data_IF_415335959917
#
_entry.id   IF_415335959917
#
_cell.length_a   1.000
_cell.length_b   1.000
_cell.length_c   1.000
_cell.angle_alpha   90.00
_cell.angle_beta   90.00
_cell.angle_gamma   90.00
#
_symmetry.space_group_name_H-M   'P 1'
#
loop_
_entity.id
_entity.type
_entity.pdbx_description
1 polymer ?
#
# COMPACT_ATOMS: atom_id res chain seq x y z
N UNK A 1 35.79 21.15 9.82
CA UNK A 1 34.58 21.03 8.78
C UNK A 1 33.46 20.29 9.20
N UNK A 2 32.33 20.94 9.26
CA UNK A 2 31.46 20.66 9.98
C UNK A 2 30.61 19.71 8.91
N UNK A 3 30.26 18.66 9.02
CA UNK A 3 29.22 18.47 7.76
C UNK A 3 28.01 18.27 8.10
N UNK A 4 27.58 18.72 9.10
CA UNK A 4 25.89 19.02 9.52
C UNK A 4 25.07 20.23 9.24
N UNK A 5 26.06 21.10 8.08
CA UNK A 5 25.52 22.09 7.75
C UNK A 5 24.67 22.08 6.37
N UNK A 6 25.56 21.05 5.53
CA UNK A 6 25.06 20.99 4.27
C UNK A 6 24.25 19.73 4.04
N UNK A 7 24.23 18.82 5.30
CA UNK A 7 22.87 17.70 4.61
C UNK A 7 22.08 18.00 4.83
N UNK A 8 21.11 18.05 3.53
CA UNK A 8 19.88 18.26 2.99
C UNK A 8 18.69 18.02 4.61
N UNK A 9 17.61 18.00 4.44
CA UNK A 9 16.95 18.24 5.48
C UNK A 9 16.07 16.69 5.59
N UNK A 10 16.37 16.15 4.52
CA UNK A 10 15.56 15.09 4.55
C UNK A 10 17.01 13.65 4.68
N UNK A 11 17.74 14.06 5.47
CA UNK A 11 19.18 13.39 5.53
C UNK A 11 19.50 12.26 4.78
N UNK A 12 19.31 12.62 3.04
CA UNK A 12 19.91 11.90 2.01
C UNK A 12 21.37 12.63 1.71
N UNK A 13 22.49 12.20 1.89
CA UNK A 13 23.86 12.76 1.00
C UNK A 13 23.92 12.07 0.29
N UNK A 14 24.43 13.11 -1.10
CA UNK A 14 23.80 12.53 -2.35
C UNK A 14 25.64 12.52 -3.00
N UNK A 15 25.70 11.56 -3.69
CA UNK A 15 27.12 11.30 -4.44
C UNK A 15 27.98 12.58 -5.07
N UNK A 16 27.14 13.30 -5.35
CA UNK A 16 27.73 14.67 -5.86
C UNK A 16 27.97 15.60 -4.81
N UNK A 17 27.79 15.66 -3.70
CA UNK A 17 27.55 16.47 -2.18
C UNK A 17 29.19 16.03 -1.98
N UNK A 18 29.10 14.39 -1.78
CA UNK A 18 30.43 13.48 -1.12
C UNK A 18 31.96 13.81 -1.68
N UNK A 19 31.34 14.14 -3.66
CA UNK A 19 32.11 14.29 -4.49
C UNK A 19 32.23 15.30 -4.30
N UNK A 20 32.17 16.57 -4.15
CA UNK A 20 32.44 17.96 -3.83
C UNK A 20 33.40 18.10 -2.27
N UNK A 21 32.73 17.59 -1.36
CA UNK A 21 33.75 17.33 0.04
C UNK A 21 34.94 16.65 -0.13
N UNK A 22 35.28 15.82 -0.96
CA UNK A 22 36.21 15.05 -1.47
C UNK A 22 36.87 16.00 -1.89
N UNK A 23 36.89 16.23 -2.89
CA UNK A 23 37.66 17.45 -3.80
C UNK A 23 37.77 18.92 -2.98
N UNK A 24 37.13 19.20 -2.13
CA UNK A 24 37.44 19.91 -1.18
C UNK A 24 38.72 19.73 -0.19
N UNK A 25 38.25 18.23 0.29
CA UNK A 25 39.45 17.92 1.75
C UNK A 25 40.63 17.62 0.73
N UNK A 26 41.14 17.88 -0.27
CA UNK A 26 42.15 17.91 -0.94
C UNK A 26 43.10 19.02 -0.83
N UNK A 27 42.24 19.87 -0.82
CA UNK A 27 42.73 20.99 -0.37
C UNK A 27 43.03 21.96 0.84
N UNK A 28 43.00 20.80 2.20
CA UNK A 28 43.34 20.80 3.42
C UNK A 28 44.77 20.98 3.29
N UNK A 29 45.10 22.08 3.75
CA UNK A 29 46.66 21.62 4.57
C UNK A 29 46.61 20.87 5.96
N UNK A 30 47.40 19.65 5.77
CA UNK A 30 47.41 19.00 7.14
C UNK A 30 48.04 19.27 8.25
N UNK A 31 48.63 20.22 8.41
CA UNK A 31 49.35 20.64 9.40
C UNK A 31 47.84 22.08 10.19
N UNK A 32 46.88 22.15 9.38
CA UNK A 32 45.91 22.83 10.29
C UNK A 32 44.76 21.77 10.76
N UNK A 33 45.39 20.47 10.62
CA UNK A 33 44.11 19.64 11.48
C UNK A 33 44.39 19.31 12.71
N UNK A 34 44.36 18.89 13.61
CA UNK A 34 43.96 17.41 15.32
C UNK A 34 44.56 16.37 14.26
N UNK A 35 45.97 15.76 14.68
CA UNK A 35 46.60 14.52 14.25
C UNK A 35 46.58 14.66 12.78
N UNK A 36 46.90 15.72 11.90
CA UNK A 36 47.54 15.76 10.85
C UNK A 36 47.33 14.99 9.52
N UNK A 37 48.32 14.69 8.96
CA UNK A 37 48.48 14.08 7.60
C UNK A 37 47.37 12.69 8.16
N UNK A 38 47.78 11.78 8.91
CA UNK A 38 47.19 10.75 9.33
C UNK A 38 45.54 10.53 9.38
N UNK A 39 45.22 11.45 10.09
CA UNK A 39 43.36 11.96 10.32
C UNK A 39 43.10 12.33 8.70
N UNK A 40 43.55 13.12 8.50
CA UNK A 40 43.40 13.47 6.38
C UNK A 40 43.18 12.52 6.02
N UNK A 41 44.19 11.28 5.89
CA UNK A 41 44.32 10.13 5.17
C UNK A 41 42.63 9.46 5.64
N UNK A 42 42.76 9.20 6.96
CA UNK A 42 41.52 8.68 7.30
C UNK A 42 40.19 9.23 6.52
N UNK A 43 39.92 10.27 6.37
CA UNK A 43 38.61 10.87 6.45
C UNK A 43 38.30 10.90 5.41
N UNK A 44 39.54 10.96 4.53
CA UNK A 44 39.22 11.02 2.75
C UNK A 44 38.82 9.30 2.58
N UNK A 45 39.54 8.67 3.03
CA UNK A 45 39.03 7.13 2.78
C UNK A 45 37.82 6.49 3.33
N UNK A 46 37.13 7.11 4.41
CA UNK A 46 36.03 6.67 4.42
C UNK A 46 35.07 8.09 3.40
N UNK A 47 34.88 9.07 3.20
CA UNK A 47 34.07 9.97 2.55
C UNK A 47 34.65 9.22 0.92
N UNK A 48 35.78 8.35 0.38
CA UNK A 48 35.41 7.53 -0.92
C UNK A 48 34.57 6.19 -0.72
N UNK A 49 34.54 5.70 0.54
CA UNK A 49 33.64 4.38 1.27
C UNK A 49 32.13 4.88 1.10
N UNK A 50 31.77 5.89 1.64
CA UNK A 50 30.54 6.49 1.42
C UNK A 50 30.09 7.00 -0.32
N UNK A 51 30.96 7.43 -1.05
CA UNK A 51 30.71 8.08 -2.20
C UNK A 51 30.53 6.09 -2.97
N UNK A 52 31.32 5.31 -3.21
CA UNK A 52 30.99 4.19 -3.22
C UNK A 52 29.63 3.88 -3.16
N UNK A 53 28.96 3.77 -1.77
CA UNK A 53 28.01 3.37 -2.11
C UNK A 53 27.09 4.45 -2.05
N UNK A 54 26.94 5.56 -2.26
CA UNK A 54 25.90 6.34 -2.55
C UNK A 54 25.50 6.80 -3.82
N UNK A 55 26.71 6.03 -4.76
CA UNK A 55 26.32 5.90 -6.38
C UNK A 55 25.84 4.34 -6.40
N UNK A 56 25.99 3.54 -5.79
CA UNK A 56 25.24 2.13 -5.69
C UNK A 56 24.28 2.23 -5.32
N UNK A 57 23.70 3.08 -4.15
CA UNK A 57 22.39 3.30 -3.89
C UNK A 57 21.28 4.09 -4.63
N UNK A 58 22.12 4.87 -5.18
CA UNK A 58 21.59 5.77 -6.64
C UNK A 58 21.13 5.11 -7.74
N UNK A 59 22.01 3.89 -8.27
CA UNK A 59 21.81 3.15 -8.99
C UNK A 59 20.81 2.32 -8.77
N UNK A 60 20.85 1.89 -7.81
CA UNK A 60 19.53 0.73 -6.90
C UNK A 60 18.25 1.46 -7.24
N UNK A 61 18.10 3.03 -6.73
CA UNK A 61 16.93 3.52 -6.75
C UNK A 61 16.65 3.95 -7.86
N UNK A 62 17.65 4.58 -9.33
CA UNK A 62 17.09 4.78 -10.46
C UNK A 62 16.73 3.09 -11.32
N UNK A 63 17.27 2.18 -10.40
CA UNK A 63 16.36 1.22 -11.36
C UNK A 63 14.35 0.49 -10.57
N UNK A 64 14.80 0.98 -9.42
CA UNK A 64 13.36 0.78 -8.46
C UNK A 64 12.29 1.78 -9.15
N UNK A 65 12.73 2.67 -9.33
CA UNK A 65 11.86 4.08 -9.69
C UNK A 65 11.21 4.26 -8.30
N UNK A 66 10.04 5.19 -8.68
CA UNK A 66 9.06 5.38 -7.44
C UNK A 66 8.33 4.86 -6.74
N UNK A 67 7.78 4.06 -7.71
CA UNK A 67 7.05 3.42 -7.44
C UNK A 67 6.97 2.09 -6.53
N UNK A 68 8.21 1.86 -6.32
CA UNK A 68 8.96 0.35 -5.91
C UNK A 68 10.38 0.74 -5.03
N UNK A 69 9.72 -0.39 -4.15
CA UNK A 69 10.91 -0.16 -2.86
C UNK A 69 11.91 -1.62 -3.08
N UNK A 70 12.09 -2.39 -4.18
CA UNK A 70 12.44 -3.38 -4.21
C UNK A 70 12.80 -4.06 -5.68
N UNK A 71 13.78 -4.51 -6.06
CA UNK A 71 13.91 -4.88 -7.56
C UNK A 71 14.54 -6.56 -7.21
N UNK A 72 15.18 -7.26 -8.46
CA UNK A 72 15.24 -9.05 -8.12
C UNK A 72 16.40 -8.79 -9.17
N UNK A 73 17.51 -9.37 -8.39
CA UNK A 73 19.07 -9.54 -9.48
C UNK A 73 19.03 -9.98 -10.68
N UNK A 74 18.40 -10.98 -10.74
CA UNK A 74 17.94 -11.67 -11.67
C UNK A 74 16.89 -11.13 -13.42
N UNK A 75 15.82 -10.22 -12.60
CA UNK A 75 14.97 -9.38 -13.27
C UNK A 75 14.96 -7.81 -13.09
N UNK A 76 14.99 -6.92 -13.21
CA UNK A 76 15.57 -5.62 -12.59
C UNK A 76 13.70 -5.35 -12.96
N UNK A 77 13.02 -5.61 -13.40
CA UNK A 77 11.55 -5.31 -13.80
C UNK A 77 10.80 -6.27 -12.52
N UNK A 78 11.44 -7.32 -12.55
CA UNK A 78 10.03 -7.89 -11.05
C UNK A 78 10.68 -7.22 -9.48
N UNK A 79 9.24 -7.55 -8.95
CA UNK A 79 9.96 -6.96 -7.64
C UNK A 79 9.83 -8.22 -6.87
N UNK A 80 10.85 -8.53 -5.74
CA UNK A 80 10.93 -9.00 -4.85
C UNK A 80 9.55 -9.63 -3.69
N UNK A 81 9.18 -10.56 -3.88
CA UNK A 81 8.36 -10.76 -3.69
C UNK A 81 8.08 -11.92 -2.72
N UNK A 82 7.34 -12.39 -1.54
CA UNK A 82 7.31 -13.50 -0.49
C UNK A 82 5.87 -14.34 -1.23
N UNK A 83 5.95 -15.53 -2.07
CA UNK A 83 4.55 -16.33 -2.52
C UNK A 83 3.62 -17.05 -1.34
N UNK A 84 2.41 -16.89 -1.93
CA UNK A 84 1.70 -17.75 -0.86
C UNK A 84 2.16 -19.28 -0.22
N UNK A 85 2.44 -19.72 -1.58
CA UNK A 85 2.95 -21.05 -1.54
C UNK A 85 4.05 -21.68 -0.71
N UNK A 86 5.09 -20.68 -0.25
CA UNK A 86 6.65 -20.76 0.52
C UNK A 86 5.75 -20.61 2.00
N UNK A 87 5.13 -19.40 2.47
CA UNK A 87 4.70 -19.39 3.49
C UNK A 87 3.75 -20.74 4.01
N UNK A 88 3.11 -21.33 3.36
CA UNK A 88 2.45 -22.76 3.74
C UNK A 88 3.57 -24.00 3.80
N UNK A 89 4.49 -23.73 3.01
CA UNK A 89 5.43 -25.02 2.69
C UNK A 89 6.15 -24.76 4.15
N UNK A 90 6.01 -24.33 4.98
CA UNK A 90 7.68 -24.20 5.77
C UNK A 90 8.76 -23.41 5.52
N UNK A 91 9.05 -23.24 4.15
CA UNK A 91 10.27 -22.62 3.67
C UNK A 91 10.47 -21.35 3.71
N UNK A 92 9.80 -20.94 4.54
CA UNK A 92 9.65 -19.44 5.41
C UNK A 92 9.80 -17.91 4.33
N UNK A 93 10.08 -17.45 4.23
CA UNK A 93 10.13 -15.82 3.61
C UNK A 93 10.76 -15.78 2.84
N UNK A 94 10.97 -16.68 1.93
CA UNK A 94 12.48 -16.50 0.77
C UNK A 94 11.62 -15.83 -0.25
N UNK A 95 12.38 -14.99 -1.03
CA UNK A 95 11.86 -13.58 -1.45
C UNK A 95 11.99 -14.33 -2.97
N UNK A 96 10.95 -14.11 -4.02
CA UNK A 96 11.33 -14.69 -6.01
C UNK A 96 10.78 -13.21 -6.28
N UNK A 97 11.35 -13.42 -7.27
CA UNK A 97 11.20 -12.82 -8.48
C UNK A 97 9.43 -12.90 -9.04
N UNK A 98 9.33 -11.45 -8.89
CA UNK A 98 7.63 -12.11 -8.94
C UNK A 98 6.94 -10.48 -9.75
N UNK A 99 6.20 -10.74 -10.48
CA UNK A 99 4.75 -9.65 -10.94
C UNK A 99 3.45 -9.64 -10.16
N UNK A 100 2.74 -9.05 -10.38
CA UNK A 100 1.28 -8.98 -9.50
C UNK A 100 0.54 -9.11 -10.65
N UNK A 101 -0.07 -10.40 -10.87
CA UNK A 101 -0.89 -10.53 -11.98
C UNK A 101 -2.48 -10.21 -11.93
N UNK A 102 -3.12 -9.30 -12.10
CA UNK A 102 -4.58 -8.98 -12.67
C UNK A 102 -5.16 -9.88 -13.50
N UNK A 103 -6.47 -10.29 -13.43
CA UNK A 103 -7.30 -10.98 -13.99
C UNK A 103 -8.35 -10.45 -14.52
N UNK A 104 -9.24 -9.59 -15.50
CA UNK A 104 -10.54 -9.81 -15.35
C UNK A 104 -11.84 -10.83 -16.05
N UNK A 105 -12.43 -11.41 -15.22
CA UNK A 105 -12.95 -12.79 -15.69
C UNK A 105 -14.44 -12.06 -16.01
N UNK A 106 -15.01 -12.36 -17.13
CA UNK A 106 -16.39 -12.68 -17.17
C UNK A 106 -17.16 -14.05 -17.70
N UNK A 107 -18.26 -14.34 -17.19
CA UNK A 107 -18.83 -15.38 -17.55
C UNK A 107 -17.33 -16.32 -17.69
N UNK A 108 -16.60 -16.92 -16.77
CA UNK A 108 -15.36 -17.72 -17.54
C UNK A 108 -14.41 -17.69 -18.02
N UNK A 109 -14.71 -16.39 -19.07
CA UNK A 109 -12.92 -15.77 -19.84
C UNK A 109 -12.45 -15.21 -19.55
N UNK A 110 -11.14 -15.18 -19.52
CA UNK A 110 -10.31 -13.77 -19.24
C UNK A 110 -10.26 -12.73 -20.26
N UNK A 111 -10.87 -11.95 -20.06
CA UNK A 111 -11.55 -10.55 -20.93
C UNK A 111 -9.75 -9.53 -20.89
N UNK A 112 -9.85 -9.42 -19.65
CA UNK A 112 -8.49 -8.54 -19.72
C UNK A 112 -7.49 -8.47 -18.62
N UNK A 113 -6.22 -8.72 -19.42
CA UNK A 113 -5.07 -9.08 -17.46
C UNK A 113 -4.24 -7.78 -17.84
N UNK A 114 -3.76 -7.45 -16.32
CA UNK A 114 -2.71 -6.35 -15.93
C UNK A 114 -1.72 -6.99 -15.13
N UNK A 115 -0.63 -7.37 -15.56
CA UNK A 115 0.60 -7.29 -15.13
C UNK A 115 1.34 -6.00 -14.00
N UNK A 116 1.41 -6.10 -12.59
CA UNK A 116 2.25 -4.96 -12.34
C UNK A 116 3.36 -5.24 -11.39
N UNK A 117 4.19 -4.85 -10.82
CA UNK A 117 5.19 -4.85 -10.27
C UNK A 117 5.24 -4.26 -8.84
N UNK A 118 3.61 -4.31 -8.43
CA UNK A 118 3.10 -3.79 -7.21
C UNK A 118 2.63 -5.19 -6.35
N UNK A 119 3.51 -5.26 -5.23
CA UNK A 119 3.32 -6.22 -4.73
C UNK A 119 1.72 -6.12 -3.93
N UNK A 120 0.83 -5.09 -3.99
CA UNK A 120 -0.03 -5.13 -3.25
C UNK A 120 -1.13 -4.77 -4.36
N UNK A 121 -2.25 -5.58 -4.13
CA UNK A 121 -3.59 -5.48 -5.19
C UNK A 121 -3.80 -3.71 -4.77
N UNK A 122 -3.84 -3.66 -3.93
CA UNK A 122 -4.85 -2.30 -3.67
C UNK A 122 -4.57 -0.87 -4.42
N UNK A 123 -2.80 -0.75 -5.57
CA UNK A 123 -3.02 -0.11 -6.18
C UNK A 123 -3.21 -0.46 -7.77
N UNK A 124 -3.80 -1.49 -8.10
CA UNK A 124 -3.98 -2.11 -9.32
C UNK A 124 -4.71 -2.41 -9.76
N UNK A 125 -6.32 -2.05 -8.94
CA UNK A 125 -7.63 -1.55 -9.42
C UNK A 125 -7.60 -0.54 -10.86
N UNK A 126 -7.10 0.64 -10.27
CA UNK A 126 -7.24 1.52 -11.07
C UNK A 126 -6.35 1.43 -12.72
N UNK A 127 -5.50 1.02 -12.55
CA UNK A 127 -4.82 0.79 -13.70
C UNK A 127 -5.16 -0.52 -14.34
N UNK A 128 -5.62 -1.76 -13.32
CA UNK A 128 -6.52 -2.07 -14.77
C UNK A 128 -7.68 -2.04 -15.25
N UNK A 129 -8.34 -0.72 -14.57
CA UNK A 129 -9.78 -0.47 -14.90
C UNK A 129 -9.81 0.39 -16.51
N UNK A 130 -8.36 1.19 -16.28
CA UNK A 130 -8.12 2.29 -17.35
C UNK A 130 -7.29 1.72 -18.50
N UNK A 131 -6.93 0.36 -17.80
CA UNK A 131 -6.35 -0.47 -19.63
C UNK A 131 -7.73 -1.29 -20.19
N UNK A 132 -8.94 -1.49 -19.27
CA UNK A 132 -9.75 -2.16 -19.79
C UNK A 132 -10.36 -1.34 -20.66
N UNK A 133 -10.95 0.03 -20.07
CA UNK A 133 -11.09 0.78 -20.60
C UNK A 133 -10.75 1.26 -22.11
N UNK A 134 -8.83 1.29 -22.04
CA UNK A 134 -8.28 1.73 -23.36
C UNK A 134 -8.77 0.77 -24.69
N UNK A 135 -8.82 -0.86 -24.05
CA UNK A 135 -9.23 -1.92 -24.85
C UNK A 135 -10.43 -2.00 -25.67
N UNK A 136 -11.88 -1.69 -24.68
CA UNK A 136 -12.86 -1.72 -24.71
C UNK A 136 -14.00 -0.25 -25.23
N UNK A 137 -13.48 0.95 -25.16
CA UNK A 137 -13.52 2.43 -24.81
C UNK A 137 -14.30 2.48 -23.88
N UNK A 138 -14.69 1.56 -23.00
CA UNK A 138 -16.01 2.01 -21.77
C UNK A 138 -15.60 1.12 -20.87
N UNK A 139 -16.11 1.71 -19.34
CA UNK A 139 -15.80 0.91 -17.84
C UNK A 139 -16.58 -0.17 -17.91
N UNK A 140 -16.47 -1.25 -17.50
CA UNK A 140 -17.52 -2.03 -17.15
C UNK A 140 -18.41 -1.34 -16.08
N UNK A 141 -19.79 -1.72 -16.25
CA UNK A 141 -20.48 -1.35 -15.54
C UNK A 141 -20.85 -2.05 -14.01
N UNK A 142 -20.44 -3.19 -13.55
CA UNK A 142 -20.28 -3.97 -12.61
C UNK A 142 -19.08 -4.63 -12.35
N UNK A 143 -17.97 -4.63 -11.31
CA UNK A 143 -17.14 -5.38 -10.59
C UNK A 143 -17.80 -5.74 -9.55
N UNK A 144 -16.74 -7.04 -9.52
CA UNK A 144 -16.50 -7.57 -8.35
C UNK A 144 -15.23 -8.10 -7.81
N UNK A 145 -14.49 -7.77 -6.72
CA UNK A 145 -12.94 -7.93 -6.60
C UNK A 145 -12.98 -7.93 -5.18
N UNK A 146 -11.56 -8.97 -4.72
CA UNK A 146 -11.12 -9.05 -3.67
C UNK A 146 -10.92 -7.87 -2.27
N UNK A 147 -11.18 -8.11 -1.03
CA UNK A 147 -10.54 -7.41 -0.09
C UNK A 147 -9.78 -6.59 -0.56
N UNK A 148 -8.68 -7.00 -0.92
CA UNK A 148 -7.18 -6.55 -0.91
C UNK A 148 -7.56 -4.82 -2.16
N UNK A 149 -8.69 -5.28 -2.22
CA UNK A 149 -8.72 -3.76 -3.50
C UNK A 149 -9.75 -2.76 -2.73
N UNK A 150 -9.77 -3.05 -1.35
CA UNK A 150 -11.18 -2.24 -0.81
C UNK A 150 -10.17 -1.11 0.21
N UNK A 151 -9.95 -0.07 -0.62
CA UNK A 151 -9.64 1.59 -0.36
C UNK A 151 -10.31 2.45 -0.68
N UNK A 152 -9.93 3.69 -0.12
CA UNK A 152 -10.58 4.69 -0.39
C UNK A 152 -10.43 5.11 -1.71
N UNK A 153 -9.41 5.51 -2.35
CA UNK A 153 -8.72 5.54 -3.33
C UNK A 153 -9.79 5.02 -4.77
N UNK A 154 -9.85 3.63 -4.71
CA UNK A 154 -10.35 2.78 -5.20
C UNK A 154 -11.76 2.85 -5.39
N UNK A 155 -12.68 3.01 -3.96
CA UNK A 155 -14.18 2.99 -3.90
C UNK A 155 -14.15 4.42 -4.44
N UNK A 156 -13.44 5.42 -4.44
CA UNK A 156 -13.75 7.18 -4.78
C UNK A 156 -13.34 6.93 -6.60
N UNK A 157 -12.45 6.04 -7.13
CA UNK A 157 -12.39 6.22 -8.51
C UNK A 157 -13.82 5.77 -8.85
N UNK A 158 -14.25 4.11 -8.70
CA UNK A 158 -15.14 3.63 -9.15
C UNK A 158 -16.66 4.22 -8.98
N UNK A 159 -16.72 4.88 -7.98
CA UNK A 159 -17.89 5.87 -7.81
C UNK A 159 -17.60 7.24 -8.82
N UNK A 160 -16.85 8.10 -8.89
CA UNK A 160 -16.53 9.22 -10.19
C UNK A 160 -17.00 8.56 -11.33
N UNK A 161 -15.94 7.09 -11.80
CA UNK A 161 -16.32 6.67 -12.80
C UNK A 161 -17.55 6.06 -13.20
N UNK A 162 -18.68 5.99 -12.16
CA UNK A 162 -20.29 5.48 -12.55
C UNK A 162 -20.12 4.11 -12.42
N UNK A 163 -19.09 3.18 -11.55
CA UNK A 163 -18.59 1.90 -11.52
C UNK A 163 -18.77 1.61 -10.69
N UNK A 164 -20.28 0.41 -10.44
CA UNK A 164 -20.63 0.25 -9.26
C UNK A 164 -20.05 -1.24 -8.75
N UNK A 165 -19.05 -1.06 -7.41
CA UNK A 165 -18.02 -1.66 -7.09
C UNK A 165 -18.43 -2.68 -5.87
N UNK A 166 -18.53 -4.11 -6.29
CA UNK A 166 -18.72 -4.80 -5.25
C UNK A 166 -17.46 -5.38 -4.79
N UNK A 167 -16.80 -4.76 -3.64
CA UNK A 167 -15.81 -4.69 -3.18
C UNK A 167 -15.67 -4.46 -1.63
N UNK A 168 -14.87 -6.10 -0.99
CA UNK A 168 -15.34 -6.11 0.79
C UNK A 168 -14.23 -5.00 1.18
N UNK A 169 -14.03 -4.23 2.16
CA UNK A 169 -13.41 -3.65 3.15
C UNK A 169 -12.27 -4.26 4.08
N UNK A 170 -11.53 -4.41 4.40
CA UNK A 170 -10.58 -4.41 5.28
C UNK A 170 -11.42 -5.40 6.34
N UNK A 171 -12.19 -4.30 7.25
CA UNK A 171 -12.88 -5.01 8.58
C UNK A 171 -14.14 -5.61 7.99
N UNK A 172 -14.30 -5.78 6.86
CA UNK A 172 -15.63 -6.19 6.58
C UNK A 172 -15.54 -7.55 7.38
N UNK A 173 -15.50 -8.37 7.73
CA UNK A 173 -15.31 -9.68 7.78
C UNK A 173 -15.34 -9.49 9.43
N UNK A 174 -15.02 -9.05 9.98
CA UNK A 174 -14.51 -8.73 11.21
C UNK A 174 -15.94 -7.85 11.93
N UNK A 175 -16.54 -7.50 11.19
CA UNK A 175 -17.49 -6.45 11.43
C UNK A 175 -18.73 -7.59 11.51
N UNK A 176 -18.98 -7.93 10.28
CA UNK A 176 -19.98 -9.07 9.91
C UNK A 176 -20.74 -9.77 11.03
N UNK A 177 -19.12 -10.70 11.19
CA UNK A 177 -19.13 -12.21 11.91
C UNK A 177 -19.37 -11.21 13.70
N UNK A 178 -19.35 -9.60 14.22
CA UNK A 178 -19.29 -9.51 15.75
C UNK A 178 -18.07 -9.81 15.95
N UNK A 179 -16.98 -10.27 15.52
CA UNK A 179 -15.87 -10.59 16.03
C UNK A 179 -15.03 -9.26 16.04
N UNK A 180 -15.52 -8.00 15.37
CA UNK A 180 -14.13 -6.84 16.01
C UNK A 180 -15.42 -5.44 15.06
N UNK A 181 -16.46 -5.12 15.27
CA UNK A 181 -17.16 -4.47 15.48
C UNK A 181 -16.78 -3.09 15.38
N UNK A 182 -17.49 -2.39 14.82
CA UNK A 182 -16.84 -0.85 14.19
C UNK A 182 -16.97 -0.23 15.78
N UNK A 183 -16.34 0.21 16.02
CA UNK A 183 -15.77 1.42 17.39
C UNK A 183 -16.45 2.62 17.09
N UNK A 184 -16.58 3.22 16.27
CA UNK A 184 -17.53 4.50 15.95
C UNK A 184 -18.62 4.16 15.05
N UNK A 185 -19.57 4.69 14.52
CA UNK A 185 -20.32 4.92 13.32
C UNK A 185 -20.69 6.58 13.41
N UNK A 186 -20.37 7.20 11.67
CA UNK A 186 -20.42 8.38 11.00
C UNK A 186 -21.40 8.38 11.13
N UNK A 187 -22.44 9.58 11.15
CA UNK A 187 -23.92 9.60 11.28
C UNK A 187 -24.13 11.40 10.35
N UNK A 188 -25.46 10.86 9.77
CA UNK A 188 -25.91 11.86 9.16
C UNK A 188 -26.00 13.33 9.33
N UNK A 189 -25.85 13.37 10.40
CA UNK A 189 -25.51 14.96 10.95
C UNK A 189 -24.32 15.62 11.52
N UNK A 190 -23.53 14.67 10.61
CA UNK A 190 -21.95 14.93 10.53
C UNK A 190 -21.54 14.69 12.22
N UNK A 191 -21.74 13.98 12.95
CA UNK A 191 -21.18 13.54 14.39
C UNK A 191 -20.80 12.18 14.32
N UNK A 192 -19.83 11.53 15.15
CA UNK A 192 -19.61 10.11 15.85
C UNK A 192 -20.55 10.08 16.36
N UNK A 193 -21.05 8.47 16.83
CA UNK A 193 -21.89 7.63 17.34
C UNK A 193 -20.39 6.75 18.20
N UNK A 194 -19.97 6.41 19.39
CA UNK A 194 -19.15 5.48 19.57
C UNK A 194 -20.02 3.76 20.22
N UNK A 195 -19.59 2.92 20.19
CA UNK A 195 -19.89 1.89 20.65
C UNK A 195 -20.48 2.33 22.03
N UNK A 196 -20.58 2.48 22.77
CA UNK A 196 -21.28 3.15 24.18
C UNK A 196 -21.78 3.59 23.65
N UNK A 197 -22.65 4.66 22.71
CA UNK A 197 -23.69 4.89 22.41
C UNK A 197 -23.42 6.54 22.60
N UNK A 198 -22.70 6.94 23.02
CA UNK A 198 -21.88 8.50 23.17
C UNK A 198 -21.89 9.01 22.31
N UNK A 199 -22.32 10.39 21.28
CA UNK A 199 -22.45 11.22 20.29
C UNK A 199 -21.06 12.07 20.65
N UNK A 200 -19.93 12.26 19.33
CA UNK A 200 -18.81 12.64 19.51
C UNK A 200 -18.67 13.90 17.80
N UNK A 201 -18.25 15.26 18.91
CA UNK A 201 -18.21 15.75 17.85
C UNK A 201 -16.95 16.57 17.05
N UNK A 202 -17.01 17.11 15.80
CA UNK A 202 -16.06 17.46 15.66
C UNK A 202 -15.23 18.57 16.34
N UNK A 203 -14.12 18.55 16.37
CA UNK A 203 -12.90 19.48 17.07
C UNK A 203 -11.78 19.63 16.40
N UNK A 204 -11.17 21.18 16.92
CA UNK A 204 -9.75 20.97 16.80
C UNK A 204 -8.86 20.90 17.17
N UNK A 205 -7.51 19.97 17.56
CA UNK A 205 -6.55 19.91 18.57
C UNK A 205 -5.39 20.51 17.97
N UNK A 206 -4.86 21.88 19.22
CA UNK A 206 -3.66 22.43 18.82
C UNK A 206 -2.59 21.38 18.85
N UNK A 207 -1.85 21.85 17.37
CA UNK A 207 -0.22 21.04 17.21
C UNK A 207 -0.63 19.50 17.02
N UNK A 208 -2.09 19.10 16.58
CA UNK A 208 -2.26 17.95 15.84
C UNK A 208 -2.99 17.94 14.66
N UNK A 209 -2.52 17.59 13.24
CA UNK A 209 -2.88 17.39 12.18
C UNK A 209 -3.96 16.04 11.63
N UNK A 210 -4.28 15.96 11.44
CA UNK A 210 -5.46 15.10 10.48
C UNK A 210 -4.34 14.28 9.39
N UNK A 211 -4.49 13.21 9.14
CA UNK A 211 -3.09 11.96 8.33
C UNK A 211 -3.28 12.60 6.94
N UNK A 212 -4.97 13.35 6.62
CA UNK A 212 -5.06 13.63 5.79
C UNK A 212 -6.18 14.63 5.56
N UNK A 213 -6.16 15.64 4.41
CA UNK A 213 -6.75 16.76 4.33
C UNK A 213 -8.03 16.36 4.60
N UNK A 214 -8.96 15.64 4.33
CA UNK A 214 -9.93 15.22 4.33
C UNK A 214 -10.39 14.65 5.36
N UNK A 215 -9.59 14.43 6.18
CA UNK A 215 -9.95 13.52 7.68
C UNK A 215 -9.89 14.78 8.59
N UNK A 216 -10.75 14.56 9.69
CA UNK A 216 -10.93 15.55 10.44
C UNK A 216 -11.20 14.18 12.71
N UNK A 217 -10.89 15.14 12.71
CA UNK A 217 -11.03 14.74 14.68
C UNK A 217 -12.59 14.70 15.16
N UNK A 218 -12.70 13.74 15.66
CA UNK A 218 -14.10 13.46 16.61
C UNK A 218 -14.14 13.26 17.93
N UNK A 219 -14.05 14.64 19.22
CA UNK A 219 -14.22 14.10 20.08
C UNK A 219 -15.47 13.17 20.53
N UNK A 220 -15.06 12.34 21.68
CA UNK A 220 -16.14 11.58 22.53
C UNK A 220 -15.52 12.12 24.19
N UNK A 221 -16.80 12.33 24.73
CA UNK A 221 -16.39 12.32 26.23
C UNK A 221 -17.12 11.56 27.24
N UNK A 222 -17.06 11.31 28.18
CA UNK A 222 -17.44 10.62 29.68
C UNK A 222 -17.25 9.02 29.68
N UNK A 223 -16.29 8.71 29.10
CA UNK A 223 -15.33 7.89 28.63
C UNK A 223 -14.76 7.08 30.28
N UNK A 224 -15.03 7.11 30.89
CA UNK A 224 -14.81 7.13 32.61
C UNK A 224 -15.33 5.74 32.71
N UNK A 225 -15.80 4.66 33.18
CA UNK A 225 -16.39 3.35 33.62
C UNK A 225 -17.26 2.66 32.29
N UNK A 226 -16.52 3.19 30.52
CA UNK A 226 -16.93 2.61 29.59
C UNK A 226 -16.71 1.33 29.46
N UNK A 227 -18.41 0.33 29.92
CA UNK A 227 -17.98 -0.97 29.17
C UNK A 227 -16.95 -1.85 28.16
N UNK A 228 -17.07 -0.83 27.16
CA UNK A 228 -15.93 -1.14 25.80
C UNK A 228 -14.79 -0.37 26.29
N UNK A 229 -14.35 0.07 27.04
CA UNK A 229 -13.51 1.12 27.12
C UNK A 229 -12.22 -0.08 26.92
N UNK A 230 -11.75 -1.01 27.41
CA UNK A 230 -10.86 -2.16 27.19
C UNK A 230 -10.88 -2.32 25.32
N UNK A 231 -12.14 -2.09 24.67
CA UNK A 231 -11.95 -3.40 23.24
C UNK A 231 -12.03 -1.90 22.47
N UNK A 232 -12.21 -0.30 22.58
CA UNK A 232 -12.30 0.56 22.15
C UNK A 232 -10.78 0.99 22.14
N UNK A 233 -10.01 0.91 22.80
CA UNK A 233 -8.53 1.43 23.16
C UNK A 233 -7.66 0.24 23.35
N UNK A 234 -8.16 -0.70 22.14
CA UNK A 234 -7.19 -2.19 22.84
C UNK A 234 -5.70 -1.93 21.74
N UNK A 235 -5.81 -0.90 20.72
CA UNK A 235 -4.52 -0.43 20.08
C UNK A 235 -4.12 1.07 20.27
N UNK A 236 -4.34 1.35 21.28
CA UNK A 236 -3.82 2.69 21.75
C UNK A 236 -2.79 2.38 22.85
N UNK A 237 -1.91 3.54 23.23
CA UNK A 237 -0.53 3.14 24.40
C UNK A 237 -1.62 3.47 25.38
N UNK A 238 -2.32 4.61 25.33
CA UNK A 238 -3.07 5.06 26.82
C UNK A 238 -5.09 4.12 26.98
N UNK A 239 -4.66 3.16 27.93
CA UNK A 239 -5.89 2.61 27.94
C UNK A 239 -7.01 2.81 28.53
N UNK A 240 -6.61 3.82 29.56
CA UNK A 240 -7.62 4.36 30.43
C UNK A 240 -7.64 6.43 29.82
N UNK A 241 -8.73 6.51 30.44
CA UNK A 241 -8.99 8.28 30.08
C UNK A 241 -10.54 8.32 29.63
N UNK A 242 -11.18 9.81 30.38
CA UNK A 242 -12.39 10.54 29.87
C UNK A 242 -12.57 10.50 28.91
N UNK A 243 -12.08 10.67 27.50
CA UNK A 243 -12.30 11.48 26.61
C UNK A 243 -11.62 10.27 24.97
N UNK A 244 -12.30 9.89 24.16
CA UNK A 244 -11.75 9.36 23.16
C UNK A 244 -11.77 10.10 21.73
N UNK A 245 -10.49 10.09 21.05
CA UNK A 245 -10.53 11.37 19.66
C UNK A 245 -10.55 9.75 18.65
N UNK A 246 -11.62 10.22 17.68
CA UNK A 246 -11.50 9.57 16.51
C UNK A 246 -11.03 10.11 15.17
N UNK A 247 -10.14 9.94 14.34
CA UNK A 247 -9.62 10.26 13.33
C UNK A 247 -10.46 9.89 12.28
N UNK A 248 -11.31 10.23 11.65
CA UNK A 248 -12.98 10.09 10.62
C UNK A 248 -12.60 10.75 9.26
N UNK A 249 -12.40 10.27 8.21
CA UNK A 249 -12.93 10.52 6.97
C UNK A 249 -14.02 10.31 6.14
N UNK A 250 -15.46 11.53 6.66
CA UNK A 250 -16.50 11.36 6.06
C UNK A 250 -16.46 10.74 4.97
N UNK A 251 -16.02 10.93 3.89
CA UNK A 251 -16.16 10.92 2.75
C UNK A 251 -15.64 9.02 2.69
N UNK A 252 -14.79 8.61 3.09
CA UNK A 252 -14.18 7.24 3.12
C UNK A 252 -15.51 6.26 3.90
N UNK A 253 -16.12 6.58 4.89
CA UNK A 253 -17.08 6.17 5.91
C UNK A 253 -18.42 5.65 4.85
N UNK A 254 -18.72 6.77 3.97
CA UNK A 254 -20.17 7.26 3.22
C UNK A 254 -19.60 5.81 1.92
N UNK A 255 -18.37 6.45 1.44
CA UNK A 255 -18.40 4.86 0.51
C UNK A 255 -18.22 3.74 1.24
N UNK A 256 -17.68 3.41 2.45
CA UNK A 256 -17.58 2.56 3.01
C UNK A 256 -18.94 1.82 3.21
N UNK A 257 -19.95 2.85 3.59
CA UNK A 257 -21.10 2.34 3.58
C UNK A 257 -21.87 1.73 2.60
N UNK A 258 -21.69 2.65 1.25
CA UNK A 258 -22.68 2.39 0.22
C UNK A 258 -21.93 1.08 -0.33
N UNK A 259 -20.56 0.95 0.03
CA UNK A 259 -20.25 -0.87 -0.41
C UNK A 259 -20.72 -1.92 0.46
N UNK A 260 -21.03 -1.25 1.93
CA UNK A 260 -21.72 -2.33 2.36
C UNK A 260 -23.10 -2.79 2.01
N UNK A 261 -23.89 -1.66 1.85
CA UNK A 261 -25.38 -1.86 1.53
C UNK A 261 -25.59 -3.26 0.31
N UNK A 262 -24.58 -2.60 -0.97
CA UNK A 262 -24.03 -3.17 -2.24
C UNK A 262 -23.98 -4.75 -1.91
N UNK A 263 -22.67 -5.44 -1.22
CA UNK A 263 -22.22 -6.41 -0.83
C UNK A 263 -23.49 -7.42 0.03
N UNK A 264 -24.46 -6.20 1.17
CA UNK A 264 -25.59 -7.29 1.53
C UNK A 264 -26.59 -7.89 0.92
N UNK A 265 -27.00 -6.83 -0.29
CA UNK A 265 -27.74 -7.30 -1.31
C UNK A 265 -27.86 -8.34 -2.18
N UNK A 266 -28.99 -8.86 -2.51
CA UNK A 266 -28.96 -10.61 -2.71
C UNK A 266 -28.34 -10.77 -4.14
N UNK A 267 -28.29 -9.28 -5.44
CA UNK A 267 -27.45 -9.74 -6.33
C UNK A 267 -25.50 -9.29 -5.52
N UNK A 268 -25.44 -8.55 -4.52
CA UNK A 268 -24.25 -8.48 -4.53
C UNK A 268 -23.67 -9.96 -3.49
N UNK A 269 -24.54 -10.88 -3.05
CA UNK A 269 -23.98 -12.27 -2.78
C UNK A 269 -23.98 -12.97 -3.74
N UNK A 270 -24.93 -12.78 -4.85
CA UNK A 270 -24.53 -13.61 -6.00
C UNK A 270 -23.42 -13.45 -6.87
N UNK A 271 -22.93 -11.90 -6.95
CA UNK A 271 -21.61 -11.30 -7.03
C UNK A 271 -20.23 -11.72 -6.50
N UNK A 272 -20.38 -11.98 -5.65
CA UNK A 272 -19.20 -12.33 -4.36
C UNK A 272 -19.65 -13.92 -4.59
N UNK A 273 -20.37 -14.63 -5.02
CA UNK A 273 -19.79 -16.53 -5.26
C UNK A 273 -19.43 -16.46 -6.64
N UNK A 274 -19.87 -15.95 -7.62
CA UNK A 274 -19.68 -15.71 -8.67
C UNK A 274 -17.89 -15.64 -9.35
N UNK A 275 -17.48 -14.91 -7.98
CA UNK A 275 -16.38 -14.35 -8.56
C UNK A 275 -15.65 -15.14 -8.05
N UNK A 276 -15.72 -15.92 -7.21
CA UNK A 276 -14.92 -16.68 -6.02
C UNK A 276 -14.82 -18.27 -7.14
N UNK A 277 -16.09 -18.50 -8.00
CA UNK A 277 -16.07 -19.74 -8.96
C UNK A 277 -14.94 -19.40 -10.21
N UNK A 278 -15.71 -18.03 -10.62
CA UNK A 278 -14.96 -17.49 -11.92
C UNK A 278 -13.45 -17.40 -11.77
N UNK A 279 -13.31 -16.36 -11.22
CA UNK A 279 -12.24 -16.27 -11.08
C UNK A 279 -10.88 -16.87 -10.14
N UNK A 280 -11.09 -17.92 -9.12
CA UNK A 280 -10.66 -18.83 -8.28
C UNK A 280 -10.17 -20.20 -9.44
N UNK A 281 -11.59 -20.50 -10.61
CA UNK A 281 -11.33 -21.23 -11.29
C UNK A 281 -10.60 -21.09 -12.47
N UNK A 282 -10.66 -20.13 -12.54
CA UNK A 282 -9.74 -19.48 -14.15
C UNK A 282 -8.50 -19.75 -13.40
N UNK A 283 -7.89 -19.20 -12.24
CA UNK A 283 -6.53 -19.36 -11.78
C UNK A 283 -6.08 -21.60 -11.20
N UNK A 284 -7.10 -21.51 -11.07
CA UNK A 284 -6.56 -23.17 -11.20
C UNK A 284 -6.42 -23.71 -12.57
N UNK A 285 -7.79 -23.47 -13.30
CA UNK A 285 -7.10 -24.03 -15.16
C UNK A 285 -5.75 -23.67 -15.48
N UNK A 286 -5.31 -22.41 -15.49
CA UNK A 286 -3.76 -22.29 -15.66
C UNK A 286 -2.67 -22.43 -14.85
N UNK A 287 -3.03 -22.68 -13.71
CA UNK A 287 -1.98 -23.39 -12.25
C UNK A 287 -1.95 -24.82 -12.21
N UNK A 288 -3.11 -25.41 -12.63
CA UNK A 288 -3.38 -27.02 -12.41
C UNK A 288 -3.17 -27.75 -13.89
N UNK A 289 -4.35 -27.01 -14.24
CA UNK A 289 -4.39 -27.76 -15.27
C UNK A 289 -3.56 -27.64 -16.76
N UNK A 290 -3.46 -26.14 -17.03
CA UNK A 290 -1.49 -25.87 -18.16
C UNK A 290 -0.77 -26.10 -17.38
N UNK A 291 -0.50 -26.16 -15.59
CA UNK A 291 0.97 -26.44 -15.33
C UNK A 291 1.38 -25.30 -15.26
N UNK A 292 1.12 -23.91 -15.73
CA UNK A 292 1.35 -22.75 -15.87
C UNK A 292 1.64 -21.78 -14.23
N UNK A 293 2.67 -22.34 -13.67
CA UNK A 293 2.74 -22.00 -12.58
C UNK A 293 4.16 -20.47 -12.35
N UNK A 294 4.81 -20.81 -13.16
CA UNK A 294 5.87 -19.47 -13.24
C UNK A 294 6.41 -19.11 -14.47
N UNK A 295 6.20 -17.30 -15.19
CA UNK A 295 7.11 -16.98 -15.62
C UNK A 295 8.01 -17.54 -16.23
N UNK A 296 8.44 -18.06 -17.49
CA UNK A 296 9.65 -18.74 -18.25
C UNK A 296 10.81 -17.33 -18.52
N UNK A 297 9.91 -15.88 -19.26
CA UNK A 297 10.72 -15.11 -19.68
C UNK A 297 10.67 -13.76 -18.59
N UNK A 298 11.86 -13.19 -18.93
CA UNK A 298 12.25 -12.07 -18.18
C UNK A 298 11.71 -10.61 -18.52
N UNK A 299 11.56 -9.33 -17.81
CA UNK A 299 11.38 -8.21 -18.00
C UNK A 299 9.86 -8.57 -18.35
N UNK A 300 9.29 -7.22 -17.72
CA UNK A 300 7.67 -6.91 -17.65
C UNK A 300 7.46 -7.13 -19.30
N UNK A 301 7.74 -6.61 -20.64
CA UNK A 301 7.45 -6.98 -21.65
C UNK A 301 7.31 -8.06 -22.11
N UNK A 302 8.27 -8.33 -21.82
CA UNK A 302 8.17 -10.39 -22.34
C UNK A 302 7.11 -11.11 -21.40
N UNK A 303 6.80 -10.92 -20.03
CA UNK A 303 6.43 -11.68 -19.64
C UNK A 303 4.78 -11.06 -20.13
N UNK A 304 4.41 -10.17 -19.99
CA UNK A 304 2.92 -9.29 -20.49
C UNK A 304 2.51 -10.57 -21.96
N UNK A 305 3.34 -9.97 -22.79
CA UNK A 305 3.52 -11.19 -24.48
C UNK A 305 3.33 -12.50 -23.54
N UNK A 306 3.96 -13.36 -22.70
CA UNK A 306 3.81 -14.52 -22.42
C UNK A 306 2.27 -15.05 -21.71
N UNK A 307 2.36 -14.01 -20.58
CA UNK A 307 0.50 -14.47 -20.28
C UNK A 307 -0.19 -14.20 -21.43
N UNK A 308 -0.31 -12.69 -22.50
CA UNK A 308 -1.06 -12.92 -23.07
C UNK A 308 -1.21 -14.18 -24.18
N UNK A 309 -0.28 -15.65 -24.58
CA UNK A 309 -0.89 -16.36 -25.36
C UNK A 309 -0.50 -17.95 -24.57
N UNK A 310 -0.89 -17.60 -23.15
CA UNK A 310 -1.66 -18.61 -22.04
C UNK A 310 -2.60 -18.61 -21.56
#
# INVERSE_FOLDING_TARGET
MHLSDDVPKDGIISSKLLTEKLTESQKIDPELIEGGETALKKMRSQLYEYLIKSVEYEEKEAICGPDRNSYYKTDHDATAMCLKEDYYSGLGSQMHAAYNTQIVVCRGIIVFYYLSQDRSDIRTLIPTLEGFKSMYGCYPKRICADAGYGSFANYKYCNTKGIEAFIKYPSWNGERTGRYPAVYEYLEDGTVSCLGGRTGNRVEIPNRHPKTQQSAFYKVENCTNCQFMAYCRRFMKEKEGNERIFEVMPEYVTLKQGARDRLLRPEGIEMRVNRSCQVEGTFGVLKQNMAYTRFRRRKLAKVRLEFALT
#
